data_IF_998754344190
#
_entry.id   IF_998754344190
#
_cell.length_a   1.000
_cell.length_b   1.000
_cell.length_c   1.000
_cell.angle_alpha   90.00
_cell.angle_beta   90.00
_cell.angle_gamma   90.00
#
_symmetry.space_group_name_H-M   'P 1'
#
loop_
_entity.id
_entity.type
_entity.pdbx_description
1 polymer ?
#
# COMPACT_ATOMS: atom_id res chain seq x y z
N UNK A 1 -0.62 -0.11 -2.14
CA UNK A 1 0.55 0.63 -1.98
C UNK A 1 2.04 -0.20 -2.32
N UNK A 2 2.09 -0.96 -1.49
CA UNK A 2 3.33 -1.54 -1.37
C UNK A 2 3.64 -2.39 -3.11
N UNK A 3 2.91 -3.04 -3.33
CA UNK A 3 2.88 -3.41 -5.30
C UNK A 3 3.45 -2.10 -6.12
N UNK A 4 2.59 -1.32 -5.92
CA UNK A 4 2.47 -0.15 -6.93
C UNK A 4 4.11 0.61 -6.89
N UNK A 5 4.70 0.85 -5.44
CA UNK A 5 6.01 1.63 -5.09
C UNK A 5 6.71 0.72 -5.60
N UNK A 6 7.08 -0.72 -5.17
CA UNK A 6 8.00 -1.69 -5.90
C UNK A 6 7.77 -2.06 -7.59
N UNK A 7 6.67 -1.53 -8.54
CA UNK A 7 6.83 -1.96 -9.61
C UNK A 7 7.60 -0.32 -10.55
N UNK A 8 7.38 0.96 -9.09
CA UNK A 8 7.89 1.93 -10.08
C UNK A 8 9.45 1.89 -9.57
N UNK A 9 10.51 1.50 -9.06
CA UNK A 9 11.35 1.59 -8.57
C UNK A 9 12.33 0.49 -9.34
N UNK A 10 11.81 -0.84 -10.03
CA UNK A 10 12.32 -1.35 -10.48
C UNK A 10 13.65 -2.20 -9.90
N UNK A 11 13.20 -2.97 -8.88
CA UNK A 11 14.24 -3.61 -8.17
C UNK A 11 14.38 -4.72 -8.37
N UNK A 12 15.86 -5.37 -8.95
CA UNK A 12 16.34 -6.45 -9.27
C UNK A 12 17.29 -7.42 -8.32
N UNK A 13 17.29 -8.55 -8.14
CA UNK A 13 17.92 -9.64 -6.90
C UNK A 13 19.55 -9.09 -7.05
N UNK A 14 20.12 -8.90 -5.88
CA UNK A 14 21.36 -8.19 -5.61
C UNK A 14 21.37 -6.47 -4.94
N UNK A 15 20.89 -5.55 -5.62
CA UNK A 15 20.19 -4.41 -5.46
C UNK A 15 20.63 -3.94 -3.67
N UNK A 16 21.00 -3.33 -3.89
CA UNK A 16 21.13 -2.54 -2.69
C UNK A 16 20.02 -1.40 -1.81
N UNK A 17 19.12 -1.57 -1.66
CA UNK A 17 17.88 -0.44 -1.38
C UNK A 17 17.97 0.14 -0.10
N UNK A 18 17.67 1.29 0.31
CA UNK A 18 17.35 1.93 1.21
C UNK A 18 15.60 2.31 1.87
N UNK A 19 15.37 2.24 3.03
CA UNK A 19 13.86 2.02 3.29
C UNK A 19 14.14 3.53 4.20
N UNK A 20 12.96 4.37 4.77
CA UNK A 20 13.11 5.34 5.84
C UNK A 20 11.13 5.00 5.75
N UNK A 21 11.37 4.98 7.40
CA UNK A 21 10.01 4.66 8.05
C UNK A 21 9.64 2.99 7.88
N UNK A 22 10.20 2.51 8.94
CA UNK A 22 10.07 0.66 9.05
C UNK A 22 8.74 0.73 9.36
N UNK A 23 7.64 1.44 10.25
CA UNK A 23 6.81 1.32 10.24
C UNK A 23 6.47 0.39 10.99
N UNK A 24 5.96 -0.82 10.06
CA UNK A 24 5.56 -2.74 10.89
C UNK A 24 6.35 -3.10 10.24
N UNK A 25 7.50 -2.83 9.00
CA UNK A 25 8.15 -3.88 8.67
C UNK A 25 7.20 -4.02 7.51
N UNK A 26 6.11 -4.10 7.50
CA UNK A 26 5.51 -4.46 6.14
C UNK A 26 6.37 -4.25 4.97
N UNK A 27 6.74 -3.09 4.48
CA UNK A 27 7.32 -2.64 2.86
C UNK A 27 8.85 -3.50 3.03
N UNK A 28 9.57 -3.31 4.23
CA UNK A 28 10.80 -4.03 4.39
C UNK A 28 10.83 -5.41 4.17
N UNK A 29 10.06 -6.21 4.00
CA UNK A 29 9.39 -7.60 3.85
C UNK A 29 8.94 -7.75 2.52
N UNK A 30 8.50 -7.11 1.80
CA UNK A 30 8.33 -6.98 0.20
C UNK A 30 9.95 -6.76 -0.37
N UNK A 31 10.83 -5.58 0.21
CA UNK A 31 11.59 -5.51 -0.17
C UNK A 31 13.36 -6.18 -0.20
N UNK A 32 13.03 -6.98 1.09
CA UNK A 32 13.84 -8.16 1.19
C UNK A 32 13.66 -9.23 0.25
N UNK A 33 12.41 -9.57 -0.14
CA UNK A 33 12.26 -10.45 -1.38
C UNK A 33 12.28 -10.23 -2.37
N UNK A 34 12.25 -8.86 -2.90
CA UNK A 34 12.51 -7.84 -4.30
C UNK A 34 13.91 -8.32 -4.48
N UNK A 35 15.21 -7.90 -3.58
CA UNK A 35 16.53 -7.73 -3.39
C UNK A 35 17.20 -9.13 -3.70
N UNK A 36 16.25 -10.52 -3.02
CA UNK A 36 16.82 -11.38 -2.88
C UNK A 36 17.49 -11.58 -1.92
N UNK A 37 18.68 -12.82 -1.57
CA UNK A 37 19.39 -13.65 -0.67
C UNK A 37 21.23 -12.51 -0.85
N UNK A 38 20.95 -12.55 -2.29
CA UNK A 38 22.22 -11.69 -2.07
C UNK A 38 22.32 -9.89 -2.04
N UNK A 39 20.99 -9.16 -1.85
CA UNK A 39 20.58 -7.75 -2.11
C UNK A 39 20.58 -7.16 -0.73
N UNK A 40 20.43 -6.31 -0.15
CA UNK A 40 20.41 -6.08 0.75
C UNK A 40 19.47 -4.78 1.01
N UNK A 41 18.87 -4.96 2.48
CA UNK A 41 17.97 -3.75 2.49
C UNK A 41 18.32 -2.78 3.61
N UNK A 42 18.21 -1.40 3.74
CA UNK A 42 18.76 -0.78 5.03
C UNK A 42 17.20 0.32 5.43
N UNK A 43 17.16 -0.21 6.41
CA UNK A 43 16.05 0.19 7.08
C UNK A 43 15.95 1.71 8.68
N UNK A 44 15.67 2.38 7.57
CA UNK A 44 15.75 3.33 8.99
C UNK A 44 14.67 3.67 9.65
N UNK A 45 14.54 3.62 11.46
CA UNK A 45 13.03 4.20 11.87
C UNK A 45 13.42 5.30 12.63
N UNK A 46 13.07 6.17 13.47
CA UNK A 46 13.36 7.05 14.20
C UNK A 46 12.19 7.21 15.44
N UNK A 47 11.05 6.22 15.35
CA UNK A 47 10.79 5.67 16.48
C UNK A 47 11.31 4.00 17.22
N UNK A 48 11.19 4.04 18.69
CA UNK A 48 11.99 3.05 19.44
C UNK A 48 10.78 1.67 18.97
N UNK A 49 9.29 2.34 19.10
CA UNK A 49 8.29 1.12 19.54
C UNK A 49 8.12 0.72 17.84
N UNK A 50 8.25 1.34 16.89
CA UNK A 50 7.88 0.96 15.35
C UNK A 50 9.39 0.17 15.17
N UNK A 51 10.65 0.68 15.31
CA UNK A 51 11.40 -0.25 15.27
C UNK A 51 11.79 -1.44 15.52
N UNK A 52 11.53 -1.58 17.08
CA UNK A 52 10.85 -2.74 17.68
C UNK A 52 9.61 -3.27 17.11
N UNK A 53 9.06 -2.86 16.30
CA UNK A 53 7.69 -3.76 16.02
C UNK A 53 7.84 -4.45 14.41
N UNK A 54 8.53 -3.84 13.48
CA UNK A 54 9.24 -3.86 12.51
C UNK A 54 10.39 -5.22 12.59
N UNK A 55 10.95 -5.05 13.73
CA UNK A 55 11.85 -6.59 13.53
C UNK A 55 11.37 -8.02 14.14
N UNK A 56 10.34 -7.03 15.25
CA UNK A 56 9.32 -8.55 15.56
C UNK A 56 8.95 -8.81 14.17
N UNK A 57 8.21 -8.31 13.55
CA UNK A 57 7.35 -8.63 12.16
C UNK A 57 8.36 -9.92 11.28
N UNK A 58 9.58 -8.84 11.28
CA UNK A 58 10.35 -9.23 10.30
C UNK A 58 10.93 -10.58 10.74
N UNK A 59 11.36 -11.28 12.04
CA UNK A 59 11.51 -12.45 12.34
C UNK A 59 10.57 -13.30 12.97
N UNK A 60 9.35 -13.02 13.27
CA UNK A 60 8.09 -13.99 13.07
C UNK A 60 7.56 -14.15 11.75
N UNK A 61 7.60 -13.56 10.94
CA UNK A 61 7.94 -13.88 9.16
C UNK A 61 8.63 -14.91 8.96
N UNK A 62 10.10 -14.88 8.91
CA UNK A 62 10.95 -15.57 8.52
C UNK A 62 10.42 -16.93 9.20
N UNK A 63 10.54 -16.46 10.23
CA UNK A 63 10.12 -18.19 11.58
C UNK A 63 8.76 -18.95 10.04
N UNK A 64 7.84 -17.99 10.32
CA UNK A 64 6.83 -18.81 9.76
C UNK A 64 6.82 -19.19 8.01
N UNK A 65 7.79 -18.57 7.86
CA UNK A 65 8.39 -18.98 5.99
C UNK A 65 8.52 -20.43 6.29
N UNK A 66 9.93 -20.87 7.11
CA UNK A 66 10.56 -22.03 7.24
C UNK A 66 9.74 -23.50 8.12
N UNK A 67 8.61 -22.88 8.22
CA UNK A 67 7.36 -23.97 8.05
C UNK A 67 7.05 -24.58 7.33
N UNK A 68 6.82 -23.37 6.17
CA UNK A 68 5.83 -24.32 5.12
C UNK A 68 7.09 -23.94 3.85
N UNK A 69 8.26 -23.53 3.65
CA UNK A 69 9.37 -23.87 2.66
C UNK A 69 10.08 -24.43 2.77
N UNK A 70 10.99 -24.81 1.91
CA UNK A 70 12.20 -25.64 2.27
C UNK A 70 13.28 -24.22 2.08
N UNK A 71 13.36 -23.38 1.72
CA UNK A 71 14.07 -21.98 1.17
C UNK A 71 14.08 -21.21 2.58
N UNK A 72 15.67 -21.07 3.38
CA UNK A 72 14.87 -19.98 4.29
C UNK A 72 14.89 -18.65 3.32
N UNK A 73 13.81 -17.80 4.15
CA UNK A 73 13.95 -16.12 4.03
C UNK A 73 14.40 -15.44 4.15
N UNK A 74 15.76 -15.00 3.14
CA UNK A 74 17.05 -13.97 3.33
C UNK A 74 16.90 -12.99 4.62
N UNK A 75 17.90 -13.23 5.16
CA UNK A 75 18.22 -11.97 6.52
C UNK A 75 19.06 -10.83 5.59
N UNK A 76 18.35 -10.15 5.07
CA UNK A 76 18.71 -9.72 4.35
C UNK A 76 18.71 -7.99 4.65
N UNK A 77 17.75 -7.77 5.88
CA UNK A 77 17.32 -6.15 6.29
C UNK A 77 17.69 -5.74 7.32
N UNK A 78 18.75 -5.15 7.37
CA UNK A 78 19.17 -4.30 8.75
C UNK A 78 18.42 -2.74 9.23
N UNK A 79 17.55 -3.11 10.18
CA UNK A 79 16.87 -1.94 11.12
C UNK A 79 17.79 -1.32 11.61
N UNK A 80 17.82 -0.19 11.65
CA UNK A 80 18.62 1.47 12.21
C UNK A 80 17.85 1.78 12.86
N UNK A 81 18.07 2.10 14.40
CA UNK A 81 16.97 2.68 15.06
C UNK A 81 17.67 4.31 14.68
N UNK A 82 17.68 5.43 13.76
CA UNK A 82 17.84 6.64 14.31
C UNK A 82 17.22 7.47 12.72
N UNK A 83 17.18 8.68 13.02
CA UNK A 83 16.64 9.67 12.12
C UNK A 83 17.80 9.68 11.03
N UNK A 84 17.43 9.54 9.35
CA UNK A 84 17.86 9.56 8.32
C UNK A 84 18.69 10.70 7.93
N UNK A 85 18.19 12.06 8.48
CA UNK A 85 18.51 13.36 8.20
C UNK A 85 20.26 13.46 9.07
N UNK A 86 20.22 12.87 9.85
CA UNK A 86 21.77 12.65 10.73
C UNK A 86 22.54 11.21 10.24
N UNK A 87 21.94 10.70 8.76
CA UNK A 87 22.75 8.76 8.91
C UNK A 87 23.89 9.44 7.82
N UNK A 88 24.11 10.69 7.11
CA UNK A 88 24.81 10.89 6.13
C UNK A 88 26.16 10.37 6.60
N UNK A 89 26.79 10.14 7.99
CA UNK A 89 27.87 9.87 7.90
C UNK A 89 28.56 8.37 8.11
N UNK A 90 27.15 7.85 8.18
CA UNK A 90 26.82 6.42 8.38
C UNK A 90 27.24 5.75 6.81
N UNK A 91 26.65 6.42 6.20
CA UNK A 91 26.24 5.66 4.90
C UNK A 91 27.23 6.43 3.42
N UNK A 92 28.61 6.26 4.02
CA UNK A 92 29.89 7.15 3.41
C UNK A 92 29.89 5.90 2.13
N UNK A 93 29.87 4.58 2.62
CA UNK A 93 30.17 3.55 1.96
C UNK A 93 29.54 2.60 1.42
N UNK A 94 27.86 3.37 1.23
CA UNK A 94 27.11 2.77 1.07
C UNK A 94 26.85 3.57 -0.28
N UNK A 95 26.43 2.26 -2.19
CA UNK A 95 25.78 2.94 -2.82
C UNK A 95 24.33 2.62 -2.81
N UNK A 96 23.18 3.14 -3.11
CA UNK A 96 21.82 2.93 -3.47
C UNK A 96 21.69 2.21 -4.47
N UNK A 97 20.51 1.38 -4.76
CA UNK A 97 19.95 1.28 -6.72
C UNK A 97 18.31 2.25 -6.40
N UNK A 98 17.61 1.69 -5.19
CA UNK A 98 16.63 2.97 -5.15
C UNK A 98 16.49 2.65 -3.31
N UNK A 99 15.62 4.05 -3.44
CA UNK A 99 15.31 4.57 -2.41
C UNK A 99 13.82 4.75 -2.21
N UNK A 100 13.32 4.12 -0.80
CA UNK A 100 11.78 4.40 -0.66
C UNK A 100 12.17 5.12 0.56
N UNK A 101 10.66 6.43 0.63
CA UNK A 101 10.80 7.32 1.86
C UNK A 101 9.18 7.35 2.15
N UNK A 102 8.55 6.39 2.86
CA UNK A 102 7.53 6.40 3.68
C UNK A 102 7.81 7.27 5.48
N UNK A 103 7.65 8.56 5.10
CA UNK A 103 7.68 9.16 6.27
C UNK A 103 7.26 10.41 6.26
N UNK A 104 6.72 11.76 7.84
CA UNK A 104 6.13 12.33 7.69
C UNK A 104 6.65 13.55 6.84
N UNK A 105 7.70 13.76 6.58
CA UNK A 105 8.43 14.80 5.88
C UNK A 105 9.64 13.96 4.89
N UNK A 106 9.72 13.44 3.71
CA UNK A 106 10.79 12.97 2.92
C UNK A 106 11.59 13.70 2.38
N UNK A 107 10.99 15.05 2.00
CA UNK A 107 12.01 16.39 1.65
C UNK A 107 13.39 16.72 2.66
N UNK A 108 13.21 15.89 3.76
CA UNK A 108 14.54 16.03 4.82
C UNK A 108 15.42 14.92 4.39
N UNK A 109 14.91 13.94 4.42
CA UNK A 109 16.02 12.77 3.41
C UNK A 109 16.53 13.11 2.02
N UNK A 110 15.79 13.87 1.58
CA UNK A 110 16.55 14.18 -0.24
C UNK A 110 17.98 14.44 0.00
N UNK A 111 18.39 15.41 0.85
CA UNK A 111 20.01 15.71 0.72
C UNK A 111 20.98 14.83 1.16
N UNK A 112 20.02 13.41 2.04
CA UNK A 112 21.10 12.62 2.96
C UNK A 112 21.51 11.40 1.57
N UNK A 113 20.05 10.95 0.94
CA UNK A 113 20.12 10.03 0.20
C UNK A 113 20.43 10.00 -1.52
N UNK A 114 20.44 11.53 -1.71
CA UNK A 114 20.89 11.57 -3.29
C UNK A 114 22.09 11.46 -3.56
N UNK A 115 23.30 11.80 -2.85
CA UNK A 115 24.85 11.26 -3.29
C UNK A 115 24.94 9.98 -3.24
N UNK A 116 24.10 9.11 -2.12
CA UNK A 116 24.28 7.77 -2.26
C UNK A 116 23.63 7.15 -2.79
N UNK A 117 22.88 7.68 -3.94
CA UNK A 117 21.78 6.66 -5.00
C UNK A 117 22.54 7.15 -6.24
N UNK A 118 22.38 5.60 -6.98
CA UNK A 118 22.92 5.69 -8.38
C UNK A 118 22.17 6.34 -9.45
N UNK A 119 23.26 6.86 -10.36
CA UNK A 119 22.96 7.96 -11.25
C UNK A 119 21.88 6.55 -12.33
N UNK A 120 20.62 7.68 -12.31
CA UNK A 120 19.49 6.75 -12.65
C UNK A 120 18.71 6.04 -11.34
N UNK A 121 19.31 5.85 -10.81
CA UNK A 121 18.50 4.95 -9.36
C UNK A 121 17.37 5.95 -8.82
N UNK A 122 15.88 5.34 -8.95
CA UNK A 122 14.80 5.67 -8.14
C UNK A 122 14.88 5.76 -6.96
N UNK A 123 14.06 6.98 -6.48
CA UNK A 123 13.55 7.05 -5.13
C UNK A 123 12.27 7.28 -5.32
N UNK A 124 11.55 6.49 -4.89
CA UNK A 124 10.15 6.28 -4.47
C UNK A 124 9.27 6.71 -3.51
N UNK A 125 8.51 7.77 -3.20
CA UNK A 125 8.07 8.55 -2.29
C UNK A 125 6.37 8.36 -1.41
N UNK A 126 6.21 7.67 -0.48
CA UNK A 126 4.67 7.68 -0.29
C UNK A 126 4.28 8.88 0.29
N UNK A 127 3.42 9.33 0.08
CA UNK A 127 2.66 10.30 0.84
C UNK A 127 1.24 10.43 0.75
N UNK A 128 0.80 10.84 1.94
CA UNK A 128 -0.72 10.69 2.11
C UNK A 128 -1.28 11.81 1.35
N UNK A 129 -1.08 12.79 0.94
CA UNK A 129 -1.68 13.66 0.24
C UNK A 129 -1.34 14.44 -0.55
N UNK A 130 -2.33 15.49 -1.43
CA UNK A 130 -1.60 15.99 -2.88
C UNK A 130 -0.51 17.66 -2.50
N UNK A 131 -0.71 18.03 -1.01
CA UNK A 131 0.21 18.89 -0.62
C UNK A 131 0.96 18.64 -0.40
N UNK A 132 1.44 17.62 0.26
CA UNK A 132 2.92 17.22 0.68
C UNK A 132 3.84 16.51 -1.00
N UNK A 133 2.97 16.95 -1.71
CA UNK A 133 3.84 16.11 -3.17
C UNK A 133 3.88 17.27 -3.50
N UNK A 134 3.62 18.77 -3.38
CA UNK A 134 4.16 19.92 -3.96
C UNK A 134 4.96 20.16 -3.22
N UNK A 135 4.90 20.13 -2.04
CA UNK A 135 6.01 20.37 -0.92
C UNK A 135 7.50 19.70 -0.97
N UNK A 136 7.23 18.61 -1.54
CA UNK A 136 8.61 17.46 -1.77
C UNK A 136 8.65 18.15 -3.16
N UNK A 137 8.21 18.54 -4.05
CA UNK A 137 8.56 18.78 -5.64
C UNK A 137 9.13 20.58 -5.56
N UNK A 138 8.31 21.37 -4.36
CA UNK A 138 9.03 22.31 -3.92
C UNK A 138 10.89 22.14 -3.47
N UNK A 139 10.57 21.49 -2.37
CA UNK A 139 12.42 21.60 -2.28
C UNK A 139 13.40 20.96 -2.92
N UNK A 140 12.92 19.65 -3.91
CA UNK A 140 13.76 19.55 -4.94
C UNK A 140 13.64 20.98 -5.75
N UNK A 141 13.59 21.54 -6.41
CA UNK A 141 13.46 22.90 -6.94
C UNK A 141 14.23 23.79 -6.06
N UNK A 142 14.00 24.44 -4.91
CA UNK A 142 14.75 24.98 -4.04
C UNK A 142 16.26 24.78 -3.94
N UNK A 143 16.19 23.46 -3.56
CA UNK A 143 17.48 22.55 -3.30
C UNK A 143 18.27 22.59 -4.29
N UNK A 144 17.70 22.77 -5.56
CA UNK A 144 18.53 22.72 -6.59
C UNK A 144 18.63 20.84 -7.15
N UNK A 145 18.36 20.12 -6.38
CA UNK A 145 18.26 18.75 -6.34
C UNK A 145 18.07 18.00 -7.60
N UNK A 146 19.44 17.52 -7.84
CA UNK A 146 18.80 16.39 -9.43
C UNK A 146 18.09 15.52 -9.67
N UNK A 147 16.96 15.68 -9.18
CA UNK A 147 16.10 15.04 -9.57
C UNK A 147 14.89 15.10 -10.43
N UNK A 148 14.33 14.64 -11.24
CA UNK A 148 13.07 14.40 -11.79
C UNK A 148 12.04 13.41 -11.59
N UNK A 149 11.05 14.07 -11.64
CA UNK A 149 9.57 13.39 -11.27
C UNK A 149 9.12 12.93 -12.15
N UNK A 150 9.08 11.82 -12.30
CA UNK A 150 8.45 11.02 -13.45
C UNK A 150 7.20 10.63 -13.64
N UNK A 151 6.54 10.69 -12.56
CA UNK A 151 5.61 10.05 -12.19
C UNK A 151 4.82 9.88 -10.83
N UNK A 152 3.60 10.82 -11.04
CA UNK A 152 2.69 10.83 -9.72
C UNK A 152 1.57 10.16 -9.84
N UNK A 153 1.32 9.00 -8.53
CA UNK A 153 -0.03 8.42 -8.90
C UNK A 153 -0.95 8.72 -7.70
N UNK A 154 -2.19 8.52 -7.41
CA UNK A 154 -3.14 8.42 -6.70
C UNK A 154 -3.34 7.38 -6.21
N UNK A 155 -3.33 6.58 -5.37
CA UNK A 155 -3.87 5.18 -4.92
C UNK A 155 -5.44 4.94 -4.68
N UNK A 156 -6.14 4.95 -5.41
CA UNK A 156 -7.77 4.61 -4.76
C UNK A 156 -8.16 2.84 -4.79
N UNK A 157 -9.03 2.54 -3.86
CA UNK A 157 -9.74 1.31 -3.94
C UNK A 157 -11.37 1.47 -4.20
N UNK A 158 -11.36 0.90 -5.11
CA UNK A 158 -13.06 0.80 -5.29
C UNK A 158 -13.83 -0.58 -4.98
N UNK A 159 -14.61 -0.54 -3.94
CA UNK A 159 -15.17 -1.99 -3.45
C UNK A 159 -16.36 -2.35 -4.68
N UNK A 160 -16.54 -3.63 -4.64
CA UNK A 160 -17.80 -3.83 -5.37
C UNK A 160 -18.76 -4.81 -4.93
N UNK A 161 -19.73 -5.04 -4.98
CA UNK A 161 -20.49 -5.71 -4.26
C UNK A 161 -21.23 -6.60 -5.59
N UNK A 162 -21.15 -7.51 -5.22
CA UNK A 162 -21.51 -9.13 -5.64
C UNK A 162 -22.30 -9.86 -5.39
N UNK A 163 -23.84 -10.00 -6.03
CA UNK A 163 -25.09 -10.31 -4.70
C UNK A 163 -25.69 -11.29 -6.29
N UNK A 164 -26.35 -12.54 -5.78
CA UNK A 164 -27.20 -13.23 -6.61
C UNK A 164 -28.15 -12.12 -6.64
N UNK A 165 -28.46 -12.06 -8.30
CA UNK A 165 -29.81 -11.37 -8.31
C UNK A 165 -31.22 -12.20 -7.71
N UNK A 166 -31.86 -11.14 -7.38
CA UNK A 166 -32.95 -12.21 -7.57
C UNK A 166 -34.55 -12.07 -8.37
N UNK A 167 -34.61 -13.09 -8.35
CA UNK A 167 -35.64 -13.13 -9.65
C UNK A 167 -36.97 -12.99 -9.16
N UNK A 168 -37.65 -12.01 -9.57
CA UNK A 168 -38.90 -11.87 -9.00
C UNK A 168 -39.79 -12.86 -9.89
N UNK A 169 -39.82 -14.03 -9.13
CA UNK A 169 -41.05 -15.23 -9.85
C UNK A 169 -42.26 -14.01 -10.23
N UNK A 170 -42.16 -13.83 -12.24
CA UNK A 170 -42.83 -13.33 -12.85
C UNK A 170 -44.24 -14.59 -12.50
N UNK A 171 -45.44 -14.69 -11.62
CA UNK A 171 -46.55 -15.67 -11.94
C UNK A 171 -46.98 -14.41 -13.13
N UNK A 172 -47.25 -15.38 -13.84
CA UNK A 172 -48.50 -14.48 -15.19
C UNK A 172 -49.19 -13.92 -14.91
N UNK A 173 -49.94 -12.81 -15.33
CA UNK A 173 -50.87 -12.15 -15.40
C UNK A 173 -51.98 -11.35 -14.12
N UNK A 174 -50.90 -10.01 -14.26
CA UNK A 174 -51.65 -9.14 -13.51
C UNK A 174 -50.93 -7.86 -13.43
N UNK A 175 -51.43 -7.36 -14.39
CA UNK A 175 -50.93 -5.65 -14.08
C UNK A 175 -51.22 -4.47 -13.26
N UNK A 176 -50.37 -4.50 -12.65
CA UNK A 176 -50.48 -3.57 -11.30
C UNK A 176 -49.79 -2.36 -11.88
N UNK A 177 -50.88 -1.33 -11.54
CA UNK A 177 -50.61 0.31 -11.72
C UNK A 177 -49.58 0.83 -10.78
N UNK A 178 -48.99 1.38 -11.54
CA UNK A 178 -48.00 2.53 -11.08
C UNK A 178 -48.30 3.36 -9.79
N UNK A 179 -48.67 2.93 -8.88
CA UNK A 179 -48.68 4.50 -7.42
C UNK A 179 -46.81 4.78 -7.50
N UNK A 180 -47.36 6.07 -7.65
CA UNK A 180 -46.20 6.71 -7.65
C UNK A 180 -45.73 7.14 -6.17
N UNK A 181 -45.15 6.79 -5.06
CA UNK A 181 -45.15 7.29 -4.01
C UNK A 181 -44.18 8.54 -3.72
N UNK A 182 -44.02 9.15 -3.89
CA UNK A 182 -43.36 10.21 -3.42
C UNK A 182 -42.82 10.17 -2.05
N UNK A 183 -41.62 9.72 -1.48
CA UNK A 183 -41.00 9.77 0.08
C UNK A 183 -40.50 10.67 -0.22
N UNK A 184 -40.42 11.53 1.10
CA UNK A 184 -39.26 12.75 1.20
C UNK A 184 -37.94 11.87 2.28
N UNK A 185 -37.21 12.13 1.78
CA UNK A 185 -35.86 11.68 2.82
C UNK A 185 -35.73 11.86 4.44
N UNK A 186 -35.48 10.66 4.86
CA UNK A 186 -35.35 10.85 6.52
C UNK A 186 -34.29 12.41 6.79
N UNK A 187 -34.26 12.74 7.75
CA UNK A 187 -33.26 13.97 8.68
C UNK A 187 -32.81 13.27 9.11
N UNK A 188 -30.86 13.09 9.09
CA UNK A 188 -30.30 12.58 9.69
C UNK A 188 -29.88 13.11 11.01
N UNK A 189 -29.71 12.20 12.30
CA UNK A 189 -29.28 12.61 13.28
C UNK A 189 -27.95 12.03 13.21
N UNK A 190 -26.77 12.56 13.65
CA UNK A 190 -25.63 12.66 13.38
C UNK A 190 -25.55 11.74 14.71
N UNK A 191 -24.90 10.60 14.86
CA UNK A 191 -24.42 9.88 16.24
C UNK A 191 -23.14 9.64 15.54
N UNK A 192 -22.45 9.94 16.07
CA UNK A 192 -20.80 9.84 16.62
C UNK A 192 -20.42 8.25 16.81
N UNK A 193 -20.37 7.57 15.86
CA UNK A 193 -20.06 6.08 15.58
C UNK A 193 -18.55 5.66 15.52
N UNK A 194 -17.97 5.53 16.93
CA UNK A 194 -16.72 4.67 17.67
C UNK A 194 -16.73 3.64 16.58
N UNK A 195 -15.61 4.20 15.45
CA UNK A 195 -15.53 2.30 14.89
C UNK A 195 -14.65 1.76 15.38
N UNK A 196 -14.99 0.71 16.08
CA UNK A 196 -14.44 -0.69 16.18
C UNK A 196 -15.03 -1.92 14.89
N UNK A 197 -14.11 -1.85 14.27
CA UNK A 197 -14.15 -3.01 13.23
C UNK A 197 -14.31 -4.43 13.78
N UNK A 198 -15.44 -4.86 13.69
CA UNK A 198 -15.66 -6.45 13.95
C UNK A 198 -16.70 -6.83 12.64
N UNK A 199 -16.74 -7.17 12.09
CA UNK A 199 -17.49 -7.50 10.75
C UNK A 199 -17.90 -8.85 11.30
N UNK A 200 -18.68 -9.15 11.93
CA UNK A 200 -19.08 -10.27 12.65
C UNK A 200 -20.54 -10.83 11.66
N UNK A 201 -19.75 -11.81 10.67
CA UNK A 201 -20.99 -12.10 9.99
C UNK A 201 -21.73 -12.89 10.90
N UNK A 202 -23.04 -13.05 10.77
CA UNK A 202 -24.18 -13.25 11.60
C UNK A 202 -24.35 -14.80 10.51
N UNK A 203 -23.48 -15.70 11.47
CA UNK A 203 -23.92 -17.57 11.44
C UNK A 203 -25.07 -18.05 11.07
N UNK A 204 -26.50 -17.67 11.43
CA UNK A 204 -27.18 -17.76 11.81
C UNK A 204 -28.51 -17.65 10.88
N UNK A 205 -28.35 -18.25 9.86
CA UNK A 205 -29.36 -17.95 8.60
C UNK A 205 -28.95 -18.93 7.27
N UNK A 206 -28.40 -20.13 7.36
CA UNK A 206 -28.23 -20.67 6.33
C UNK A 206 -28.17 -22.62 6.99
N UNK A 207 -28.44 -23.15 7.79
CA UNK A 207 -29.45 -24.49 8.61
C UNK A 207 -30.75 -24.78 7.50
N UNK A 208 -31.04 -24.56 6.19
CA UNK A 208 -31.72 -25.36 5.60
C UNK A 208 -31.62 -26.64 4.86
N UNK A 209 -32.01 -27.52 5.26
CA UNK A 209 -30.96 -28.99 4.70
C UNK A 209 -30.84 -28.87 3.10
N UNK A 210 -30.22 -29.30 2.54
CA UNK A 210 -30.21 -29.69 0.99
C UNK A 210 -30.84 -30.46 0.75
N UNK A 211 -31.57 -30.62 -0.03
CA UNK A 211 -32.34 -32.17 -0.49
C UNK A 211 -31.68 -32.59 -1.79
N UNK A 212 -31.07 -33.46 -1.84
CA UNK A 212 -30.28 -34.02 -2.45
C UNK A 212 -30.81 -33.96 -3.99
N UNK A 213 -31.32 -33.58 -4.16
CA UNK A 213 -31.38 -33.53 -5.75
C UNK A 213 -30.65 -32.54 -6.84
N UNK A 214 -29.31 -32.77 -6.45
CA UNK A 214 -28.22 -32.16 -7.11
C UNK A 214 -28.47 -31.90 -8.87
N UNK A 215 -29.35 -30.35 -9.09
CA UNK A 215 -29.47 -30.04 -9.85
C UNK A 215 -27.84 -29.22 -10.26
N UNK A 216 -27.12 -29.76 -10.79
CA UNK A 216 -25.70 -29.20 -10.67
C UNK A 216 -25.67 -27.59 -11.40
N UNK A 217 -25.14 -26.79 -10.76
CA UNK A 217 -25.31 -25.28 -11.07
C UNK A 217 -26.75 -24.81 -12.11
N UNK A 218 -27.43 -24.73 -10.64
CA UNK A 218 -28.40 -23.77 -11.17
C UNK A 218 -27.79 -22.16 -11.07
N UNK A 219 -27.39 -21.83 -12.39
CA UNK A 219 -26.67 -20.26 -12.70
C UNK A 219 -27.91 -19.38 -12.25
N UNK A 220 -27.67 -18.93 -11.10
CA UNK A 220 -28.56 -17.83 -10.46
C UNK A 220 -27.44 -16.31 -11.01
N UNK A 221 -27.87 -15.77 -11.72
CA UNK A 221 -27.21 -14.91 -12.32
C UNK A 221 -26.51 -13.96 -11.20
N UNK A 222 -26.12 -13.41 -11.46
CA UNK A 222 -25.09 -12.23 -10.42
C UNK A 222 -25.38 -11.31 -10.71
N UNK A 223 -25.47 -9.70 -9.76
CA UNK A 223 -25.33 -8.64 -9.90
C UNK A 223 -24.63 -7.72 -9.52
N UNK A 224 -23.28 -7.43 -9.98
CA UNK A 224 -22.25 -6.69 -9.61
C UNK A 224 -22.35 -5.30 -10.02
N UNK A 225 -22.13 -4.34 -8.72
CA UNK A 225 -22.18 -3.16 -8.69
C UNK A 225 -20.82 -2.40 -8.23
N UNK A 226 -20.90 -1.06 -8.19
CA UNK A 226 -20.00 -0.83 -7.26
C UNK A 226 -20.44 -0.04 -5.84
N UNK A 227 -19.91 -0.08 -5.08
CA UNK A 227 -20.39 0.32 -3.72
C UNK A 227 -20.63 2.15 -3.75
N UNK A 228 -22.01 1.72 -3.19
CA UNK A 228 -22.49 3.56 -3.22
C UNK A 228 -21.34 4.70 -2.21
N UNK A 229 -20.46 4.02 -1.51
CA UNK A 229 -19.60 4.57 -0.57
C UNK A 229 -18.59 5.58 -1.02
N UNK A 230 -18.41 6.63 -0.45
CA UNK A 230 -17.15 7.63 -1.48
C UNK A 230 -16.04 6.66 -1.58
N UNK A 231 -15.52 6.56 -2.45
CA UNK A 231 -14.36 5.95 -2.47
C UNK A 231 -12.97 6.98 -2.07
N UNK A 232 -12.39 6.49 -1.07
CA UNK A 232 -11.30 7.00 -0.59
C UNK A 232 -9.97 6.90 -1.54
N UNK A 233 -8.66 7.53 -1.50
CA UNK A 233 -7.58 7.19 -1.86
C UNK A 233 -6.74 7.10 -0.25
N UNK A 234 -5.84 6.28 -0.41
CA UNK A 234 -4.89 5.98 0.65
C UNK A 234 -3.59 6.32 0.27
N UNK A 235 -3.20 6.71 -0.92
CA UNK A 235 -1.73 7.57 -0.84
C UNK A 235 -1.79 8.04 -2.16
N UNK A 236 -0.78 9.04 -2.09
CA UNK A 236 0.25 9.34 -3.62
C UNK A 236 1.15 8.79 -3.68
N UNK A 237 1.37 8.25 -4.64
CA UNK A 237 2.71 7.76 -5.00
C UNK A 237 3.60 8.70 -6.22
N UNK A 238 4.94 9.54 -5.70
CA UNK A 238 5.73 9.91 -6.38
C UNK A 238 7.03 8.73 -6.61
N UNK A 239 7.43 9.04 -7.66
CA UNK A 239 8.55 8.57 -8.44
C UNK A 239 9.70 10.02 -9.17
N UNK A 240 10.80 9.68 -8.48
CA UNK A 240 11.63 10.28 -8.53
C UNK A 240 13.01 9.76 -9.04
N UNK A 241 13.61 10.10 -10.05
CA UNK A 241 14.83 9.78 -10.48
C UNK A 241 15.66 10.28 -10.33
N UNK A 242 16.85 9.77 -9.87
CA UNK A 242 18.17 10.87 -10.22
C UNK A 242 18.59 11.23 -11.39
N UNK A 243 18.92 12.31 -11.67
CA UNK A 243 19.60 12.25 -13.21
C UNK A 243 21.03 13.30 -13.08
N UNK A 244 21.84 13.55 -13.93
CA UNK A 244 23.35 14.07 -14.26
C UNK A 244 22.71 15.25 -14.78
N UNK A 245 22.87 16.21 -14.18
CA UNK A 245 22.27 17.70 -14.91
C UNK A 245 24.10 17.69 -16.12
N UNK A 246 23.29 18.07 -17.39
CA UNK A 246 24.15 18.44 -18.41
C UNK A 246 25.02 19.83 -18.23
N UNK A 247 26.15 19.15 -18.16
CA UNK A 247 27.49 20.58 -17.65
C UNK A 247 27.13 21.55 -18.54
N UNK A 248 26.44 22.89 -17.94
CA UNK A 248 26.33 24.30 -18.77
C UNK A 248 27.48 24.86 -19.03
#
# INVERSE_FOLDING_TARGET
DVSAMLMMMDIHPGDTVLETGSGSGAMSLFLSRAVGPTGRVVSYEIRDDHHNLAKKNYRHWRAAWEIGHMEEWPDNVDFILKDISTAAADMKSITLDAVVLDMLNPQSALPVVHPRLKQGGVCAVYLANITQVIDLLDRIRTCKLPFMCEKIIEVTHKNWLVLPAKIKNCKSGQMVETQESTEEPPQEEYEEIHIQDRVVLKESEYNEPLSDNAETYCSVPYVARPSYWQDAHSAFLTKLRKFRPLLS
#
